data_IF_177208979057
#
_entry.id   IF_177208979057
#
_cell.length_a   1.000
_cell.length_b   1.000
_cell.length_c   1.000
_cell.angle_alpha   90.00
_cell.angle_beta   90.00
_cell.angle_gamma   90.00
#
_symmetry.space_group_name_H-M   'P 1'
#
loop_
_entity.id
_entity.type
_entity.pdbx_description
1 polymer ?
#
# COMPACT_ATOMS: atom_id res chain seq x y z
N UNK A 1 -48.08 -10.56 24.62
CA UNK A 1 -49.10 -9.71 24.07
C UNK A 1 -48.15 -8.46 24.73
N UNK A 2 -46.79 -8.15 24.77
CA UNK A 2 -46.32 -7.21 23.84
C UNK A 2 -46.26 -5.76 23.61
N UNK A 3 -44.98 -5.15 23.72
CA UNK A 3 -44.67 -3.99 23.46
C UNK A 3 -43.40 -3.38 24.53
N UNK A 4 -42.08 -3.29 23.94
CA UNK A 4 -41.30 -2.72 24.51
C UNK A 4 -40.60 -2.43 22.84
N UNK A 5 -40.99 -1.35 22.59
CA UNK A 5 -39.95 -0.13 21.95
C UNK A 5 -39.09 -0.30 21.26
N UNK A 6 -39.48 0.03 19.72
CA UNK A 6 -38.09 0.08 18.85
C UNK A 6 -37.15 1.01 19.27
N UNK A 7 -36.03 0.71 19.41
CA UNK A 7 -34.81 0.84 19.10
C UNK A 7 -34.01 1.30 17.87
N UNK A 8 -34.75 2.79 17.64
CA UNK A 8 -34.15 3.30 16.55
C UNK A 8 -32.06 2.89 16.17
N UNK A 9 -31.57 1.46 15.45
CA UNK A 9 -30.68 2.16 15.40
C UNK A 9 -29.90 3.12 14.80
N UNK A 10 -29.32 4.20 15.47
CA UNK A 10 -28.30 5.14 14.24
C UNK A 10 -27.28 4.64 13.97
N UNK A 11 -27.02 4.34 12.88
CA UNK A 11 -26.01 4.16 11.73
C UNK A 11 -24.96 5.73 12.39
N UNK A 12 -23.77 4.83 12.76
CA UNK A 12 -22.66 5.74 13.00
C UNK A 12 -22.59 7.01 11.43
N UNK A 13 -22.68 8.49 12.12
CA UNK A 13 -22.34 8.97 10.83
C UNK A 13 -21.00 8.67 10.06
N UNK A 14 -20.62 9.05 8.52
CA UNK A 14 -19.96 8.57 7.67
C UNK A 14 -19.16 9.23 8.05
N UNK A 15 -17.74 8.25 8.17
CA UNK A 15 -16.23 9.06 8.59
C UNK A 15 -16.00 9.55 7.14
N UNK A 16 -16.24 11.18 7.42
CA UNK A 16 -16.28 12.05 5.98
C UNK A 16 -14.86 12.94 6.25
N UNK A 17 -13.39 11.55 5.90
CA UNK A 17 -12.26 12.56 5.46
C UNK A 17 -12.34 13.29 4.70
N UNK A 18 -12.34 14.67 4.91
CA UNK A 18 -12.33 15.63 4.46
C UNK A 18 -11.02 16.51 4.22
N UNK A 19 -10.56 15.61 2.80
CA UNK A 19 -9.09 16.38 2.15
C UNK A 19 -9.18 17.67 2.13
N UNK A 20 -8.72 18.51 3.31
CA UNK A 20 -8.57 20.03 2.93
C UNK A 20 -7.14 20.31 2.44
N UNK A 21 -6.90 20.54 0.85
CA UNK A 21 -5.85 21.15 0.30
C UNK A 21 -5.22 19.47 -0.12
N UNK A 22 -4.89 20.08 -1.50
CA UNK A 22 -3.39 19.03 -1.89
C UNK A 22 -2.80 19.74 -3.20
N UNK A 23 -1.73 20.82 -3.04
CA UNK A 23 -1.36 21.09 -4.37
C UNK A 23 -0.93 19.58 -4.59
N UNK A 24 -0.87 19.19 -5.96
CA UNK A 24 -0.77 17.42 -7.00
C UNK A 24 0.33 16.87 -6.30
N UNK A 25 -0.03 16.36 -5.16
CA UNK A 25 0.96 15.25 -4.22
C UNK A 25 1.29 13.55 -4.95
N UNK A 26 1.74 14.02 -6.47
CA UNK A 26 2.13 13.01 -7.21
C UNK A 26 3.38 12.17 -6.55
N UNK A 27 3.40 10.90 -5.80
CA UNK A 27 4.26 10.68 -4.92
C UNK A 27 5.35 8.96 -5.73
N UNK A 28 6.03 9.64 -5.87
CA UNK A 28 6.93 8.22 -6.56
C UNK A 28 7.27 7.33 -5.67
N UNK A 29 6.96 5.45 -6.07
CA UNK A 29 7.34 4.57 -5.38
C UNK A 29 8.22 3.55 -6.38
N UNK A 30 9.24 4.12 -5.27
CA UNK A 30 10.26 2.82 -5.73
C UNK A 30 10.44 1.25 -5.39
N UNK A 31 10.25 0.40 -5.88
CA UNK A 31 9.62 -1.17 -5.39
C UNK A 31 11.09 -1.75 -6.30
N UNK A 32 11.77 -2.65 -4.93
CA UNK A 32 12.73 -3.44 -5.62
C UNK A 32 12.24 -5.07 -4.77
N UNK A 33 12.63 -6.05 -5.28
CA UNK A 33 12.56 -7.20 -5.30
C UNK A 33 14.16 -8.11 -4.88
N UNK A 34 14.16 -8.84 -3.98
CA UNK A 34 15.52 -10.06 -3.80
C UNK A 34 14.56 -11.30 -3.62
N UNK A 35 15.36 -12.62 -4.52
CA UNK A 35 14.47 -13.54 -4.25
C UNK A 35 15.62 -15.00 -4.33
N UNK A 36 15.40 -15.43 -3.28
CA UNK A 36 16.08 -16.81 -2.66
C UNK A 36 15.10 -17.90 -3.28
N UNK A 37 15.99 -18.61 -4.68
CA UNK A 37 15.51 -19.92 -4.70
C UNK A 37 15.28 -20.46 -3.80
N UNK A 38 16.36 -20.86 -3.32
CA UNK A 38 16.93 -22.04 -2.09
C UNK A 38 15.99 -22.07 -1.12
N UNK A 39 15.40 -20.64 -0.72
CA UNK A 39 14.37 -20.59 0.66
C UNK A 39 12.85 -20.26 0.40
N UNK A 40 12.99 -20.15 -1.17
CA UNK A 40 11.39 -19.97 -1.83
C UNK A 40 11.42 -18.95 -0.72
N UNK A 41 11.88 -17.52 -0.64
CA UNK A 41 11.97 -16.26 0.03
C UNK A 41 11.67 -15.11 -0.23
N UNK A 42 10.95 -14.43 -0.81
CA UNK A 42 10.72 -13.07 -1.51
C UNK A 42 11.68 -12.02 -0.80
N UNK A 43 12.12 -10.86 -0.65
CA UNK A 43 12.41 -9.54 -0.02
C UNK A 43 11.95 -8.87 -0.70
N UNK A 44 11.06 -7.74 -0.16
CA UNK A 44 10.55 -6.39 -0.99
C UNK A 44 11.46 -5.49 -0.07
N UNK A 45 11.36 -4.12 -0.80
CA UNK A 45 11.72 -3.23 -0.17
C UNK A 45 11.20 -1.87 -1.22
N UNK A 46 10.64 -0.74 -0.69
CA UNK A 46 9.80 -0.22 -1.06
C UNK A 46 10.01 1.80 -0.57
N UNK A 47 10.85 2.43 -1.31
CA UNK A 47 10.33 3.82 -0.83
C UNK A 47 9.26 4.60 -1.46
N UNK A 48 8.80 5.24 -1.22
CA UNK A 48 7.96 6.61 -1.34
C UNK A 48 8.96 7.75 -1.51
N UNK A 49 8.42 8.47 -2.38
CA UNK A 49 9.21 9.79 -2.30
C UNK A 49 8.10 11.16 -3.20
N UNK A 50 8.21 11.82 -2.16
CA UNK A 50 8.02 13.07 -2.64
C UNK A 50 8.47 14.17 -4.40
N UNK A 51 8.02 15.00 -5.47
CA UNK A 51 8.68 15.69 -6.05
C UNK A 51 9.45 15.92 -6.18
N UNK A 52 10.15 16.28 -4.86
CA UNK A 52 11.72 16.75 -4.90
C UNK A 52 12.85 15.86 -3.99
N UNK A 53 12.15 14.22 -4.24
CA UNK A 53 12.75 13.24 -3.82
C UNK A 53 12.94 13.19 -2.45
N UNK A 54 12.15 13.72 -1.73
CA UNK A 54 12.38 13.61 0.04
C UNK A 54 11.32 11.84 0.49
N UNK A 55 11.78 11.60 1.07
CA UNK A 55 11.27 9.95 1.51
C UNK A 55 10.18 10.25 2.13
N UNK A 56 8.64 10.11 1.88
CA UNK A 56 7.93 10.18 2.76
C UNK A 56 7.40 8.85 3.51
N UNK A 57 7.94 7.59 3.01
CA UNK A 57 7.95 6.63 3.72
C UNK A 57 8.90 5.59 3.16
N UNK A 58 9.13 4.56 3.95
CA UNK A 58 9.86 3.61 3.62
C UNK A 58 9.41 1.84 4.01
N UNK A 59 9.02 1.10 3.27
CA UNK A 59 8.84 -0.59 4.08
C UNK A 59 9.77 -1.74 3.30
N UNK A 60 9.83 -2.58 4.23
CA UNK A 60 10.86 -4.06 3.57
C UNK A 60 9.81 -5.22 4.33
N UNK A 61 9.52 -6.00 3.45
CA UNK A 61 8.85 -7.01 3.90
C UNK A 61 9.21 -8.42 3.30
N UNK A 62 9.15 -9.83 4.34
CA UNK A 62 9.94 -10.81 4.01
C UNK A 62 8.48 -11.41 3.34
N UNK A 63 8.11 -12.40 2.46
CA UNK A 63 7.19 -13.02 2.00
C UNK A 63 7.84 -14.24 1.60
N UNK A 64 7.31 -15.37 2.41
CA UNK A 64 8.12 -16.71 1.68
C UNK A 64 6.58 -17.70 1.41
N UNK A 65 7.18 -19.08 1.09
CA UNK A 65 6.89 -19.76 -0.39
C UNK A 65 6.61 -19.04 -1.35
N UNK A 66 6.93 -18.04 -2.46
CA UNK A 66 6.94 -17.69 -3.52
C UNK A 66 7.12 -18.47 -4.56
N UNK A 67 7.13 -18.81 -5.41
CA UNK A 67 7.22 -20.12 -6.11
C UNK A 67 8.19 -19.75 -7.57
N UNK A 68 8.47 -18.55 -7.89
CA UNK A 68 9.32 -18.15 -8.88
C UNK A 68 9.29 -16.50 -8.48
N UNK A 69 10.21 -15.71 -9.62
CA UNK A 69 11.07 -14.72 -9.58
C UNK A 69 9.85 -13.46 -10.20
N UNK A 70 9.14 -13.99 -11.28
CA UNK A 70 7.65 -13.39 -11.61
C UNK A 70 6.65 -13.06 -10.72
N UNK A 71 6.80 -14.02 -10.08
CA UNK A 71 6.36 -14.29 -8.75
C UNK A 71 6.31 -12.98 -7.69
N UNK A 72 7.78 -12.98 -7.20
CA UNK A 72 8.42 -12.10 -6.76
C UNK A 72 7.86 -10.28 -7.14
N UNK A 73 8.63 -10.19 -8.10
CA UNK A 73 8.29 -8.74 -8.91
C UNK A 73 6.56 -8.30 -8.69
N UNK A 74 6.06 -9.01 -9.18
CA UNK A 74 3.86 -8.84 -8.77
C UNK A 74 3.76 -8.71 -7.40
N UNK A 75 4.50 -9.58 -6.12
CA UNK A 75 4.45 -9.14 -5.33
C UNK A 75 5.03 -7.63 -4.31
N UNK A 76 5.78 -7.39 -4.97
CA UNK A 76 6.53 -6.60 -4.36
C UNK A 76 6.32 -4.69 -4.98
N UNK A 77 5.52 -5.29 -6.53
CA UNK A 77 4.92 -4.49 -6.75
C UNK A 77 3.61 -3.95 -5.98
N UNK A 78 2.76 -4.86 -5.60
CA UNK A 78 1.26 -4.82 -5.12
C UNK A 78 1.65 -4.09 -3.57
N UNK A 79 2.86 -5.09 -2.55
CA UNK A 79 3.55 -4.12 -1.68
C UNK A 79 3.65 -2.90 -1.50
N UNK A 80 4.52 -2.23 -2.63
CA UNK A 80 4.22 -0.66 -3.12
C UNK A 80 2.98 -0.30 -3.22
N UNK A 81 2.00 -0.57 -3.67
CA UNK A 81 0.60 -0.20 -4.12
C UNK A 81 0.07 0.18 -2.58
N UNK A 82 -0.02 -1.01 -2.22
CA UNK A 82 -0.38 -1.28 -1.03
C UNK A 82 -0.07 0.27 0.55
N UNK A 83 1.54 -0.20 0.83
CA UNK A 83 1.78 0.66 1.61
C UNK A 83 1.50 1.80 0.93
N UNK A 84 1.51 2.73 -0.16
CA UNK A 84 0.92 4.12 -0.81
C UNK A 84 -0.37 4.33 -0.11
N UNK A 85 -1.11 3.44 -0.74
CA UNK A 85 -2.66 3.58 -0.38
C UNK A 85 -2.47 3.60 1.06
N UNK A 86 -2.05 2.96 2.51
CA UNK A 86 -1.94 2.85 3.87
C UNK A 86 -1.89 4.55 4.14
N UNK A 87 -0.44 4.97 3.87
CA UNK A 87 -0.25 6.23 3.78
C UNK A 87 -1.35 7.20 3.30
N UNK A 88 -2.38 7.13 2.73
CA UNK A 88 -3.22 8.23 1.95
C UNK A 88 -2.43 8.98 0.84
N UNK A 89 -1.70 7.83 -0.07
CA UNK A 89 -0.89 8.69 -1.63
C UNK A 89 -1.65 7.70 -2.22
N UNK A 90 -2.25 8.81 -2.96
CA UNK A 90 -2.86 8.76 -4.73
C UNK A 90 -3.04 10.04 -5.07
N UNK A 91 -2.90 10.57 -6.15
CA UNK A 91 -2.28 9.46 -7.32
C UNK A 91 -0.79 9.23 -7.06
N UNK A 92 -0.24 8.08 -7.90
CA UNK A 92 1.19 7.87 -7.68
C UNK A 92 1.72 6.90 -8.90
N UNK A 93 3.22 7.30 -9.22
CA UNK A 93 4.19 6.70 -10.42
C UNK A 93 4.67 5.35 -9.17
N UNK A 94 4.67 4.56 -10.08
CA UNK A 94 5.15 3.03 -9.56
C UNK A 94 6.43 2.77 -10.76
N UNK A 95 7.68 2.74 -9.68
CA UNK A 95 9.29 2.06 -10.56
C UNK A 95 9.17 0.67 -10.26
N UNK A 96 10.13 0.18 -10.69
CA UNK A 96 10.64 -1.36 -10.88
C UNK A 96 11.28 -1.09 -11.27
N UNK A 97 12.72 -2.45 -11.18
CA UNK A 97 13.51 -2.88 -12.16
C UNK A 97 13.37 -4.57 -13.26
N UNK A 98 12.11 -4.88 -12.57
CA UNK A 98 11.43 -5.46 -13.53
C UNK A 98 11.45 -4.84 -14.60
N UNK A 99 12.05 -6.10 -15.75
CA UNK A 99 11.74 -6.18 -16.96
C UNK A 99 10.75 -6.56 -17.75
#
# INVERSE_FOLDING_TARGET
IEALTKGVYQSPPPLVFRCFLRPTFLVKINVDGNFSLAQRKAYSRVIIKDEHGQIMGACSRLTCQVPTIFAVEALVAVHGLRFALELGFYPVILEGDSR
#
